data_IF_895533067613
#
_entry.id   IF_895533067613
#
_cell.length_a   1.000
_cell.length_b   1.000
_cell.length_c   1.000
_cell.angle_alpha   90.00
_cell.angle_beta   90.00
_cell.angle_gamma   90.00
#
_symmetry.space_group_name_H-M   'P 1'
#
loop_
_entity.id
_entity.type
_entity.pdbx_description
1 polymer ?
#
# COMPACT_ATOMS: atom_id res chain seq x y z
N UNK A 1 -9.18 15.71 -3.12
CA UNK A 1 -7.51 16.04 -3.52
C UNK A 1 -7.22 17.39 -3.99
N UNK A 2 -7.76 18.58 -3.96
CA UNK A 2 -7.85 19.85 -4.61
C UNK A 2 -8.05 21.31 -3.38
N UNK A 3 -8.71 20.84 -2.92
CA UNK A 3 -9.06 21.94 -1.43
C UNK A 3 -9.24 21.71 0.51
N UNK A 4 -8.68 22.81 0.45
CA UNK A 4 -7.94 22.44 2.17
C UNK A 4 -6.33 22.27 2.49
N UNK A 5 -6.42 22.49 3.37
CA UNK A 5 -4.73 22.38 4.11
C UNK A 5 -4.52 20.92 3.49
N UNK A 6 -4.75 20.08 3.86
CA UNK A 6 -4.61 18.68 3.49
C UNK A 6 -4.61 18.10 1.93
N UNK A 7 -5.04 19.40 1.04
CA UNK A 7 -4.72 19.09 -0.70
C UNK A 7 -3.68 18.07 -0.76
N UNK A 8 -4.12 16.69 -1.60
CA UNK A 8 -2.86 15.98 -1.77
C UNK A 8 -1.95 17.05 -3.05
N UNK A 9 -2.82 17.32 -4.34
CA UNK A 9 -1.80 18.06 -4.60
C UNK A 9 -1.19 18.95 -4.15
N UNK A 10 -1.46 19.87 -3.33
CA UNK A 10 -0.58 20.75 -2.48
C UNK A 10 0.61 20.20 -1.95
N UNK A 11 0.25 19.21 -0.83
CA UNK A 11 0.78 18.23 -0.20
C UNK A 11 2.18 17.89 -1.14
N UNK A 12 2.18 17.39 -2.29
CA UNK A 12 3.16 17.18 -3.23
C UNK A 12 4.38 18.67 -3.50
N UNK A 13 3.65 19.51 -3.99
CA UNK A 13 4.03 20.92 -4.29
C UNK A 13 5.00 21.02 -2.61
N UNK A 14 4.33 21.24 -1.48
CA UNK A 14 5.09 21.26 -0.61
C UNK A 14 6.13 20.76 0.11
N UNK A 15 6.13 19.29 -0.17
CA UNK A 15 6.92 18.43 -0.36
C UNK A 15 8.31 18.93 -1.23
N UNK A 16 7.86 18.40 -2.75
CA UNK A 16 8.96 18.95 -3.14
C UNK A 16 9.95 20.67 -3.58
N UNK A 17 8.98 21.36 -2.82
CA UNK A 17 9.63 23.01 -2.09
C UNK A 17 10.48 22.24 -1.31
N UNK A 18 10.60 22.07 -0.44
CA UNK A 18 11.57 21.37 0.69
C UNK A 18 13.15 20.81 0.13
N UNK A 19 12.56 20.03 -1.05
CA UNK A 19 13.77 19.42 -1.24
C UNK A 19 14.55 20.15 -2.34
N UNK A 20 13.70 21.41 -3.47
CA UNK A 20 14.24 22.51 -4.43
C UNK A 20 13.54 23.38 -4.07
N UNK A 21 13.99 24.50 -3.52
CA UNK A 21 13.22 25.69 -3.19
C UNK A 21 12.71 26.50 -4.60
N UNK A 22 13.25 26.10 -5.67
CA UNK A 22 12.83 26.73 -6.97
C UNK A 22 11.72 26.44 -7.35
N UNK A 23 10.94 25.54 -7.42
CA UNK A 23 9.47 24.71 -7.37
C UNK A 23 8.88 25.23 -5.93
N UNK A 24 8.86 26.00 -4.97
CA UNK A 24 7.94 26.29 -4.44
C UNK A 24 7.07 27.50 -4.87
N UNK A 25 7.79 28.43 -5.92
CA UNK A 25 7.04 29.06 -6.98
C UNK A 25 6.19 28.64 -7.51
N UNK A 26 6.94 27.84 -8.51
CA UNK A 26 6.02 26.82 -9.47
C UNK A 26 4.70 26.36 -9.28
N UNK A 27 4.77 25.43 -8.09
CA UNK A 27 3.68 24.24 -7.93
C UNK A 27 3.45 23.34 -8.87
N UNK A 28 4.12 22.73 -9.20
CA UNK A 28 3.94 21.81 -10.81
C UNK A 28 2.79 20.83 -11.03
N UNK A 29 2.67 20.46 -9.39
CA UNK A 29 1.30 19.25 -9.19
C UNK A 29 -0.10 20.19 -9.16
N UNK A 30 0.05 21.44 -8.56
CA UNK A 30 -0.89 22.09 -8.63
C UNK A 30 -1.38 22.33 -9.96
N UNK A 31 -0.62 23.06 -10.77
CA UNK A 31 -0.64 23.31 -12.14
C UNK A 31 -1.13 22.07 -13.04
N UNK A 32 -0.33 21.21 -12.89
CA UNK A 32 -0.84 19.56 -13.51
C UNK A 32 -2.46 19.05 -13.15
N UNK A 33 -2.28 19.33 -11.91
CA UNK A 33 -3.83 18.48 -11.40
C UNK A 33 -4.91 19.39 -11.65
N UNK A 34 -4.76 20.74 -11.88
CA UNK A 34 -5.61 21.81 -12.04
C UNK A 34 -6.12 21.60 -13.89
N UNK A 35 -5.26 21.13 -14.22
CA UNK A 35 -5.35 21.26 -16.28
C UNK A 35 -5.93 19.83 -16.14
N UNK A 36 -5.59 18.81 -15.14
CA UNK A 36 -6.50 17.60 -15.45
C UNK A 36 -7.70 17.79 -15.30
N UNK A 37 -8.25 18.62 -14.08
CA UNK A 37 -9.78 19.17 -14.02
C UNK A 37 -10.57 19.45 -14.81
N UNK A 38 -9.88 20.69 -15.31
CA UNK A 38 -10.30 21.65 -16.40
C UNK A 38 -10.64 20.58 -17.24
N UNK A 39 -10.01 19.31 -18.07
CA UNK A 39 -10.57 18.51 -18.92
C UNK A 39 -11.28 17.53 -18.64
N UNK A 40 -11.10 17.54 -17.28
CA UNK A 40 -12.65 16.40 -16.55
C UNK A 40 -13.44 16.65 -16.71
N UNK A 41 -14.01 18.08 -16.86
CA UNK A 41 -15.61 18.32 -17.12
C UNK A 41 -16.70 18.06 -18.32
N UNK A 42 -15.33 17.63 -19.70
CA UNK A 42 -15.70 17.31 -20.64
C UNK A 42 -16.35 18.31 -21.65
N UNK A 43 -17.34 17.88 -22.57
CA UNK A 43 -17.38 19.29 -23.39
C UNK A 43 -16.69 20.20 -24.49
N UNK A 44 -15.15 19.78 -24.20
CA UNK A 44 -14.46 20.59 -24.75
C UNK A 44 -14.55 20.14 -26.20
N UNK A 45 -14.64 21.66 -27.14
CA UNK A 45 -14.14 21.23 -28.72
C UNK A 45 -12.93 21.15 -29.18
N UNK A 46 -13.06 20.56 -29.70
CA UNK A 46 -11.44 20.50 -30.62
C UNK A 46 -11.22 21.53 -31.46
N UNK A 47 -10.19 22.34 -31.50
CA UNK A 47 -9.96 23.85 -32.69
C UNK A 47 -10.09 22.98 -33.95
N UNK A 48 -10.99 23.78 -34.93
CA UNK A 48 -11.55 23.05 -36.21
C UNK A 48 -11.97 22.18 -36.23
N UNK A 49 -12.87 21.75 -35.10
CA UNK A 49 -13.09 20.33 -35.34
C UNK A 49 -14.92 20.43 -35.22
N UNK A 50 -15.39 19.71 -36.33
CA UNK A 50 -17.21 19.67 -37.17
C UNK A 50 -17.99 20.27 -35.50
N UNK A 51 -19.41 20.69 -35.97
CA UNK A 51 -20.43 20.96 -34.81
C UNK A 51 -20.55 19.82 -34.17
N UNK A 52 -20.23 18.85 -33.11
CA UNK A 52 -20.52 17.98 -32.00
C UNK A 52 -19.72 17.07 -31.98
N UNK A 53 -18.22 17.17 -32.83
CA UNK A 53 -16.77 16.86 -32.60
C UNK A 53 -16.57 17.53 -30.90
N UNK A 54 -17.13 16.60 -30.00
CA UNK A 54 -16.48 16.83 -28.53
C UNK A 54 -15.56 15.66 -28.47
N UNK A 55 -14.35 16.13 -27.49
CA UNK A 55 -13.83 15.20 -26.75
C UNK A 55 -13.93 15.01 -25.69
N UNK A 56 -13.26 13.70 -25.34
CA UNK A 56 -13.97 12.69 -24.24
C UNK A 56 -13.41 13.52 -22.73
N UNK A 57 -14.27 13.03 -22.01
CA UNK A 57 -13.64 14.09 -20.53
C UNK A 57 -12.29 13.53 -20.60
N UNK A 58 -11.37 14.32 -19.89
CA UNK A 58 -9.79 13.75 -19.52
C UNK A 58 -9.40 14.12 -20.54
N UNK A 59 -8.10 14.49 -20.46
CA UNK A 59 -6.76 14.14 -20.72
C UNK A 59 -5.58 13.48 -21.14
N UNK A 60 -4.77 13.57 -22.04
CA UNK A 60 -3.71 12.62 -22.65
C UNK A 60 -2.42 13.42 -21.84
N UNK A 61 -1.52 11.95 -21.81
CA UNK A 61 -0.06 12.80 -21.26
C UNK A 61 0.54 13.98 -22.17
N UNK A 62 0.92 13.54 -23.54
CA UNK A 62 1.16 14.47 -24.58
C UNK A 62 0.26 16.06 -24.35
N UNK A 63 -0.81 15.98 -24.73
CA UNK A 63 -2.13 16.95 -24.31
C UNK A 63 -1.42 17.85 -23.42
N UNK A 64 -1.70 17.08 -22.15
CA UNK A 64 -1.01 17.44 -20.50
C UNK A 64 0.19 18.53 -21.09
N UNK A 65 1.40 18.04 -21.16
CA UNK A 65 3.13 18.16 -21.13
C UNK A 65 2.92 19.05 -22.26
N UNK A 66 2.09 19.61 -23.53
CA UNK A 66 1.98 20.91 -24.01
C UNK A 66 1.36 21.63 -23.74
N UNK A 67 0.18 21.87 -22.47
CA UNK A 67 -0.19 22.84 -22.03
C UNK A 67 1.03 22.68 -20.56
N UNK A 68 1.39 22.34 -20.04
CA UNK A 68 2.00 22.32 -19.07
C UNK A 68 3.21 22.96 -18.62
N UNK A 69 4.59 21.89 -20.14
CA UNK A 69 5.90 22.66 -20.17
C UNK A 69 5.83 23.70 -21.13
N UNK A 70 7.54 24.58 -20.14
CA UNK A 70 7.45 25.87 -20.33
C UNK A 70 8.30 26.45 -20.27
N UNK A 71 9.20 27.40 -19.72
CA UNK A 71 10.82 28.06 -19.36
C UNK A 71 10.45 27.19 -18.03
N UNK A 72 9.62 27.34 -17.47
CA UNK A 72 9.77 27.39 -15.47
C UNK A 72 9.06 26.17 -15.43
N UNK A 73 9.01 25.15 -16.34
CA UNK A 73 8.73 23.70 -16.34
C UNK A 73 8.87 22.82 -17.29
N UNK A 74 9.74 21.83 -17.02
CA UNK A 74 10.43 20.93 -17.77
C UNK A 74 9.84 20.13 -17.68
N UNK A 75 9.72 19.14 -18.92
CA UNK A 75 8.95 17.87 -18.55
C UNK A 75 9.31 16.27 -18.29
N UNK A 76 10.41 16.82 -17.53
CA UNK A 76 10.75 15.86 -16.58
C UNK A 76 10.29 15.81 -14.93
N UNK A 77 9.98 16.90 -14.49
CA UNK A 77 9.69 17.49 -13.60
C UNK A 77 7.83 17.24 -13.90
N UNK A 78 7.53 17.63 -14.89
CA UNK A 78 5.73 17.56 -15.27
C UNK A 78 5.42 16.27 -15.43
N UNK A 79 6.14 15.21 -15.57
CA UNK A 79 6.19 13.76 -15.39
C UNK A 79 6.10 13.37 -14.28
N UNK A 80 7.03 13.48 -13.26
CA UNK A 80 7.11 13.23 -12.48
C UNK A 80 6.42 13.80 -11.66
N UNK A 81 5.75 14.86 -11.21
CA UNK A 81 4.59 15.37 -10.57
C UNK A 81 3.38 14.63 -11.39
N UNK A 82 3.06 14.45 -12.45
CA UNK A 82 1.86 13.41 -12.63
C UNK A 82 1.67 11.96 -12.05
N UNK A 83 3.28 11.17 -12.27
CA UNK A 83 3.50 10.40 -11.61
C UNK A 83 2.99 10.26 -9.94
N UNK A 84 3.23 11.28 -9.28
CA UNK A 84 2.73 11.12 -7.73
C UNK A 84 1.31 11.58 -7.78
N UNK A 85 0.55 12.50 -8.49
CA UNK A 85 -0.30 12.58 -8.34
C UNK A 85 -1.59 11.30 -8.81
N UNK A 86 -0.52 10.57 -9.56
CA UNK A 86 -1.67 9.11 -9.78
C UNK A 86 -1.26 8.31 -8.45
N UNK A 87 -0.37 8.36 -8.24
CA UNK A 87 -0.20 7.58 -7.09
C UNK A 87 -0.90 8.06 -5.14
N UNK A 88 -1.12 9.26 -5.26
CA UNK A 88 -1.52 9.62 -3.96
C UNK A 88 -3.13 10.37 -4.60
N UNK A 89 -3.65 10.67 -5.82
CA UNK A 89 -4.58 11.58 -5.67
C UNK A 89 -5.76 10.20 -5.65
N UNK A 90 -6.84 10.17 -4.84
CA UNK A 90 -8.09 9.11 -4.64
C UNK A 90 -8.73 9.16 -5.96
N UNK A 91 -9.16 10.34 -6.24
CA UNK A 91 -10.45 11.06 -7.46
C UNK A 91 -9.62 11.38 -8.42
N UNK A 92 -8.05 11.13 -8.94
CA UNK A 92 -8.01 10.68 -10.22
C UNK A 92 -7.56 9.68 -10.73
N UNK A 93 -8.14 8.91 -12.04
CA UNK A 93 -8.24 7.70 -12.80
C UNK A 93 -7.65 8.22 -13.96
N UNK A 94 -6.97 6.93 -14.13
CA UNK A 94 -6.27 6.66 -15.91
C UNK A 94 -7.25 5.65 -16.53
N UNK A 95 -7.49 5.91 -17.77
CA UNK A 95 -8.16 4.51 -18.05
C UNK A 95 -6.75 3.65 -18.98
N UNK A 96 -6.42 4.11 -18.84
CA UNK A 96 -4.89 3.52 -20.16
C UNK A 96 -4.36 4.81 -21.08
N UNK A 97 -5.21 5.74 -21.46
CA UNK A 97 -4.94 7.04 -22.12
C UNK A 97 -5.17 8.02 -21.76
N UNK A 98 -5.71 8.47 -21.11
CA UNK A 98 -6.60 9.85 -20.52
C UNK A 98 -6.32 9.66 -19.03
N UNK A 99 -5.82 10.80 -18.63
CA UNK A 99 -5.98 11.51 -16.92
C UNK A 99 -7.22 12.30 -16.76
N UNK A 100 -8.31 11.38 -15.88
CA UNK A 100 -9.70 12.19 -15.55
C UNK A 100 -9.72 12.17 -13.97
N UNK A 101 -10.61 13.48 -13.52
CA UNK A 101 -10.83 13.64 -12.18
C UNK A 101 -12.21 13.17 -12.20
N UNK A 102 -12.76 12.49 -11.23
CA UNK A 102 -14.03 11.62 -11.32
C UNK A 102 -14.28 11.97 -9.94
N UNK A 103 -15.97 11.44 -9.57
CA UNK A 103 -16.25 11.95 -8.74
C UNK A 103 -16.36 10.71 -7.33
N UNK A 104 -16.36 9.74 -7.83
CA UNK A 104 -16.11 8.34 -7.31
C UNK A 104 -14.82 8.20 -6.72
N UNK A 105 -13.61 7.74 -5.86
CA UNK A 105 -12.63 7.05 -5.31
C UNK A 105 -12.10 6.30 -6.14
N UNK A 106 -10.60 6.38 -6.27
CA UNK A 106 -10.32 4.97 -7.73
C UNK A 106 -10.16 4.15 -6.45
N UNK A 107 -10.69 3.48 -6.54
CA UNK A 107 -11.18 2.06 -5.65
C UNK A 107 -9.67 0.96 -5.16
N UNK A 108 -9.04 0.75 -6.48
CA UNK A 108 -7.53 0.29 -6.61
C UNK A 108 -6.86 0.62 -5.90
N UNK A 109 -6.62 2.68 -5.99
CA UNK A 109 -5.84 2.82 -5.31
C UNK A 109 -6.21 2.84 -3.71
N UNK A 110 -7.06 3.08 -3.75
CA UNK A 110 -7.63 2.97 -1.74
C UNK A 110 -7.45 1.53 -1.66
N UNK A 111 -7.39 0.41 -2.24
CA UNK A 111 -6.77 -0.67 -1.60
C UNK A 111 -5.22 -0.99 -1.63
N UNK A 112 -5.25 -0.41 -2.59
CA UNK A 112 -3.19 -0.72 -2.55
C UNK A 112 -2.62 0.16 -1.58
N UNK A 113 -3.43 1.66 -1.45
CA UNK A 113 -2.76 2.42 -0.12
C UNK A 113 -3.73 1.27 1.35
N UNK A 114 -3.95 0.80 2.15
CA UNK A 114 -4.72 -0.07 2.75
C UNK A 114 -4.25 -1.26 2.95
N UNK A 115 -3.39 -1.95 2.00
CA UNK A 115 -3.19 -3.00 1.91
C UNK A 115 -1.05 -2.73 2.22
N UNK A 116 -0.55 -1.76 1.90
CA UNK A 116 0.45 -1.09 1.96
C UNK A 116 -0.14 -0.68 3.67
N UNK A 117 -0.26 0.09 3.89
CA UNK A 117 -0.70 0.33 5.59
C UNK A 117 -0.86 -0.82 6.29
N UNK A 118 -1.62 -1.77 5.91
CA UNK A 118 -1.37 -3.37 6.64
C UNK A 118 -0.36 -4.04 6.56
N UNK A 119 0.00 -3.75 5.89
CA UNK A 119 1.75 -4.48 5.45
C UNK A 119 2.37 -4.01 6.17
N UNK A 120 2.54 -2.84 6.60
CA UNK A 120 3.45 -2.27 7.42
C UNK A 120 3.58 -2.73 8.99
N UNK A 121 2.12 -2.92 9.35
CA UNK A 121 1.98 -3.12 10.78
C UNK A 121 2.02 -4.78 10.81
N UNK A 122 3.80 -4.93 11.07
CA UNK A 122 4.23 -6.28 11.19
C UNK A 122 3.29 -7.46 12.73
N UNK A 123 2.56 -6.64 13.36
CA UNK A 123 1.92 -7.19 14.61
C UNK A 123 0.33 -7.43 13.94
N UNK A 124 -0.34 -6.34 13.43
CA UNK A 124 -1.97 -6.74 12.84
C UNK A 124 -1.95 -8.14 11.78
N UNK A 125 -0.51 -8.20 11.04
CA UNK A 125 -0.32 -9.63 9.94
C UNK A 125 -0.31 -10.41 10.80
N UNK A 126 0.55 -10.45 12.00
CA UNK A 126 0.85 -11.55 12.71
C UNK A 126 -0.13 -12.13 13.35
N UNK A 127 -1.12 -11.47 14.07
CA UNK A 127 -2.10 -11.68 14.84
C UNK A 127 -3.07 -12.40 13.93
N UNK A 128 -3.40 -12.00 12.79
CA UNK A 128 -3.65 -11.93 11.31
C UNK A 128 -3.70 -13.60 10.72
N UNK A 129 -2.88 -13.90 10.89
CA UNK A 129 -2.11 -15.28 10.72
C UNK A 129 -2.73 -15.97 11.78
N UNK A 130 -1.86 -16.06 13.26
CA UNK A 130 -2.31 -16.66 14.07
C UNK A 130 -3.91 -16.86 14.08
N UNK A 131 -4.88 -16.01 13.77
CA UNK A 131 -6.16 -16.24 13.97
C UNK A 131 -6.37 -16.79 13.11
N UNK A 132 -6.08 -16.95 12.04
CA UNK A 132 -6.37 -17.79 10.47
C UNK A 132 -6.31 -19.33 11.07
N UNK A 133 -5.03 -19.69 11.40
CA UNK A 133 -4.68 -20.79 11.90
C UNK A 133 -5.42 -21.39 12.72
N UNK A 134 -5.60 -20.65 14.16
CA UNK A 134 -6.60 -21.15 15.25
C UNK A 134 -8.26 -21.52 14.62
N UNK A 135 -8.53 -20.67 13.67
CA UNK A 135 -10.26 -21.17 12.83
C UNK A 135 -9.94 -22.46 11.91
N UNK A 136 -8.61 -22.61 10.98
CA UNK A 136 -8.40 -23.90 10.52
C UNK A 136 -7.90 -24.98 10.85
N UNK A 137 -7.39 -24.43 12.37
CA UNK A 137 -7.14 -26.02 13.08
C UNK A 137 -8.01 -26.27 14.14
N UNK A 138 -9.01 -25.83 14.49
CA UNK A 138 -10.55 -25.38 15.24
C UNK A 138 -10.92 -26.92 14.91
N UNK A 139 -10.93 -27.64 16.77
CA UNK A 139 -11.35 -29.01 16.42
C UNK A 139 -9.84 -29.89 16.64
N UNK A 140 -9.17 -29.67 16.70
CA UNK A 140 -7.48 -30.44 16.53
C UNK A 140 -7.04 -29.90 17.76
N UNK A 141 -7.39 -30.65 19.01
CA UNK A 141 -7.21 -30.57 20.52
C UNK A 141 -5.55 -30.95 20.53
N UNK A 142 -4.54 -31.03 19.40
CA UNK A 142 -3.14 -31.63 19.09
C UNK A 142 -2.62 -31.02 18.77
N UNK A 143 -3.62 -29.46 17.99
CA UNK A 143 -2.83 -28.29 17.68
C UNK A 143 -1.96 -27.41 19.08
N UNK A 144 -0.99 -26.79 18.87
CA UNK A 144 -0.51 -26.13 19.62
C UNK A 144 0.26 -24.82 18.65
N UNK A 145 -0.52 -23.65 18.74
CA UNK A 145 -0.17 -22.57 17.59
C UNK A 145 1.00 -21.44 18.58
N UNK A 146 1.90 -21.17 17.77
CA UNK A 146 2.95 -20.21 18.42
C UNK A 146 2.95 -20.16 19.87
N UNK A 147 3.14 -21.57 20.56
CA UNK A 147 4.05 -21.22 21.75
C UNK A 147 5.35 -20.50 21.76
N UNK A 148 5.21 -19.65 22.93
CA UNK A 148 6.16 -19.10 23.66
C UNK A 148 7.31 -19.45 24.48
N UNK A 149 6.69 -20.22 25.33
CA UNK A 149 7.00 -20.80 26.30
C UNK A 149 6.55 -22.12 26.36
N UNK A 150 7.74 -23.03 26.37
CA UNK A 150 7.67 -24.51 26.97
C UNK A 150 6.23 -25.05 27.68
N UNK A 151 5.81 -24.56 28.73
CA UNK A 151 4.82 -24.50 29.42
C UNK A 151 3.64 -24.95 29.10
N UNK A 152 3.60 -23.95 27.59
CA UNK A 152 2.06 -23.84 27.25
C UNK A 152 2.18 -25.35 25.88
N UNK A 153 2.79 -26.01 25.71
CA UNK A 153 3.20 -27.35 25.20
C UNK A 153 3.11 -28.38 26.45
N UNK A 154 1.63 -28.61 26.52
CA UNK A 154 1.02 -29.73 27.86
C UNK A 154 1.70 -30.87 27.65
N UNK A 155 2.31 -31.68 28.94
CA UNK A 155 2.90 -32.34 29.77
C UNK A 155 2.43 -33.35 30.73
N UNK A 156 0.49 -33.68 30.68
CA UNK A 156 0.25 -34.43 31.22
C UNK A 156 0.04 -35.41 30.87
N UNK A 157 -0.71 -35.66 29.66
CA UNK A 157 -1.46 -36.84 29.15
C UNK A 157 -0.10 -37.34 28.15
N UNK A 158 0.11 -38.85 27.72
CA UNK A 158 0.59 -39.22 26.57
C UNK A 158 0.23 -39.31 25.38
N UNK A 159 -0.24 -37.82 24.92
CA UNK A 159 -1.14 -37.72 23.72
C UNK A 159 -0.47 -36.93 22.60
N UNK A 160 -0.28 -37.09 21.70
CA UNK A 160 0.85 -36.77 20.48
C UNK A 160 0.25 -35.09 20.26
N UNK A 161 1.16 -34.46 20.48
CA UNK A 161 0.74 -33.10 19.62
C UNK A 161 1.76 -32.41 19.28
N UNK A 162 0.97 -31.62 18.26
CA UNK A 162 1.75 -30.91 17.14
C UNK A 162 2.07 -29.04 17.78
N UNK A 163 3.01 -29.02 17.55
CA UNK A 163 3.41 -27.19 17.61
C UNK A 163 4.05 -26.50 16.44
N UNK A 164 3.08 -25.97 16.28
CA UNK A 164 3.25 -24.89 14.92
C UNK A 164 4.08 -23.69 14.89
N UNK A 165 5.58 -23.63 14.73
CA UNK A 165 6.35 -22.65 15.35
C UNK A 165 5.97 -21.29 14.37
N UNK A 166 6.22 -20.53 15.21
CA UNK A 166 6.01 -18.52 14.51
C UNK A 166 6.97 -18.51 13.35
N UNK A 167 6.02 -17.44 12.24
CA UNK A 167 6.92 -17.31 11.43
C UNK A 167 8.41 -17.02 11.21
N UNK A 168 8.42 -16.33 12.25
CA UNK A 168 10.08 -16.07 12.12
C UNK A 168 11.25 -16.47 12.25
N UNK A 169 10.73 -18.34 12.38
CA UNK A 169 11.50 -19.12 12.10
C UNK A 169 12.01 -20.23 11.07
N UNK A 170 11.27 -19.39 9.85
CA UNK A 170 10.72 -19.81 8.98
C UNK A 170 12.16 -19.23 7.97
N UNK A 171 12.56 -18.51 8.61
CA UNK A 171 13.82 -17.15 7.75
C UNK A 171 14.97 -17.56 8.57
N UNK A 172 15.28 -18.28 9.72
CA UNK A 172 16.35 -18.82 10.58
C UNK A 172 17.18 -20.07 9.56
N UNK A 173 18.42 -20.07 9.84
CA UNK A 173 19.08 -21.35 9.16
C UNK A 173 18.45 -23.20 9.96
N UNK A 174 18.01 -23.76 9.36
CA UNK A 174 17.70 -25.22 9.71
C UNK A 174 18.33 -25.16 11.20
N UNK A 175 19.61 -25.51 11.46
CA UNK A 175 20.51 -25.55 12.87
C UNK A 175 19.98 -24.69 13.99
N UNK A 176 19.29 -22.76 13.40
CA UNK A 176 18.92 -22.34 14.47
C UNK A 176 17.46 -22.91 14.73
N UNK A 177 16.60 -23.47 13.65
CA UNK A 177 15.41 -24.24 14.06
C UNK A 177 15.32 -24.83 14.83
N UNK A 178 15.90 -26.12 14.48
CA UNK A 178 16.33 -27.39 15.34
C UNK A 178 16.60 -27.14 17.18
N UNK A 179 17.56 -26.20 16.79
CA UNK A 179 17.95 -25.65 18.40
C UNK A 179 16.84 -25.36 19.39
N UNK A 180 16.01 -24.16 18.48
CA UNK A 180 14.66 -23.48 19.16
C UNK A 180 13.97 -24.86 19.49
N UNK A 181 13.67 -25.52 18.64
CA UNK A 181 12.37 -26.60 18.46
C UNK A 181 12.87 -27.17 19.95
N UNK A 182 14.09 -27.49 19.79
CA UNK A 182 14.57 -28.18 21.24
C UNK A 182 14.80 -27.89 22.60
N UNK A 183 14.94 -26.37 22.37
CA UNK A 183 14.69 -25.78 24.10
C UNK A 183 13.15 -25.67 24.02
N UNK A 184 12.24 -25.30 23.13
CA UNK A 184 11.16 -25.39 23.94
C UNK A 184 10.48 -26.70 24.39
N UNK A 185 10.75 -28.18 23.53
CA UNK A 185 10.38 -29.21 23.27
C UNK A 185 11.51 -30.42 24.61
N UNK A 186 12.56 -29.97 25.13
CA UNK A 186 13.56 -30.29 26.46
C UNK A 186 12.82 -30.46 27.72
N UNK A 187 12.08 -29.13 27.98
CA UNK A 187 11.71 -28.71 29.62
C UNK A 187 9.96 -28.22 29.20
N UNK A 188 9.64 -28.57 30.67
CA UNK A 188 8.34 -28.22 30.55
C UNK A 188 8.10 -27.16 31.58
N UNK A 189 8.25 -25.76 31.54
CA UNK A 189 8.89 -25.21 32.36
C UNK A 189 10.46 -24.68 32.88
N UNK A 190 10.22 -25.41 34.83
CA UNK A 190 11.52 -25.45 35.16
C UNK A 190 12.03 -27.26 35.03
N UNK A 191 11.18 -27.91 35.08
CA UNK A 191 11.00 -29.48 34.82
C UNK A 191 11.49 -30.03 33.63
N UNK A 192 12.05 -31.44 33.48
CA UNK A 192 12.34 -31.92 32.50
C UNK A 192 10.83 -32.54 31.61
N UNK A 193 10.50 -32.91 30.94
CA UNK A 193 9.00 -33.57 30.12
C UNK A 193 9.46 -35.01 30.88
N UNK A 194 7.83 -34.90 31.27
CA UNK A 194 7.92 -36.76 31.47
C UNK A 194 7.88 -37.57 30.03
N UNK A 195 6.60 -36.82 28.82
CA UNK A 195 6.68 -37.42 27.57
C UNK A 195 7.49 -36.55 26.62
N UNK A 196 8.13 -37.41 25.70
CA UNK A 196 8.99 -36.87 24.87
C UNK A 196 8.58 -37.61 23.55
#
# INVERSE_FOLDING_TARGET
DFVGANARARRIDERRAKENSAEALRKPAMRIATAILMYSFGGLRREGGKEGDLLPPGITEPELLSICVGPDLDSTTALACLKELKEQCLYLHFDGVRFCFKKDPNVTLLIEQEADAVGRDEKRVRDRIKEMLEERLAGHREAIIWPEKSIEIGDRDPSFLIAYLPLEFSGTSRAAQEAAAKELLEKCGDRPRLYR
#
